data_IF_761774217485
#
_entry.id   IF_761774217485
#
_cell.length_a   1.000
_cell.length_b   1.000
_cell.length_c   1.000
_cell.angle_alpha   90.00
_cell.angle_beta   90.00
_cell.angle_gamma   90.00
#
_symmetry.space_group_name_H-M   'P 1'
#
loop_
_entity.id
_entity.type
_entity.pdbx_description
1 polymer ?
#
# COMPACT_ATOMS: atom_id res chain seq x y z
N UNK A 1 11.64 -1.59 -4.44
CA UNK A 1 10.63 -2.02 -2.91
C UNK A 1 9.99 -2.58 -2.93
N UNK A 2 9.22 -3.39 -2.36
CA UNK A 2 8.10 -3.54 -2.29
C UNK A 2 7.45 -3.89 -0.80
N UNK A 3 6.74 -3.04 -0.60
CA UNK A 3 5.72 -2.80 0.48
C UNK A 3 4.71 -3.75 0.56
N UNK A 4 4.77 -4.47 1.81
CA UNK A 4 4.03 -5.44 2.48
C UNK A 4 2.80 -4.81 3.51
N UNK A 5 1.58 -4.39 3.07
CA UNK A 5 0.66 -4.12 4.30
C UNK A 5 -0.27 -4.91 4.71
N UNK A 6 0.03 -5.67 6.13
CA UNK A 6 -1.50 -6.40 6.12
C UNK A 6 -2.73 -5.49 6.93
N UNK A 7 -3.60 -5.80 6.85
CA UNK A 7 -4.96 -5.29 6.93
C UNK A 7 -5.62 -6.34 7.37
N UNK A 8 -6.96 -5.41 8.18
CA UNK A 8 -8.27 -5.76 8.84
C UNK A 8 -9.11 -4.88 9.00
N UNK A 9 -10.33 -4.55 8.27
CA UNK A 9 -11.24 -4.27 8.62
C UNK A 9 -10.67 -2.42 9.46
N UNK A 10 -9.89 -1.83 8.23
CA UNK A 10 -8.81 -0.30 8.73
C UNK A 10 -9.30 0.24 7.39
N UNK A 11 -10.07 0.46 6.62
CA UNK A 11 -10.61 1.12 5.55
C UNK A 11 -9.52 2.50 5.52
N UNK A 12 -10.30 3.53 6.80
CA UNK A 12 -9.40 5.24 6.92
C UNK A 12 -8.47 4.87 7.01
N UNK A 13 -7.84 4.13 7.85
CA UNK A 13 -6.69 3.93 8.28
C UNK A 13 -5.44 3.63 6.81
N UNK A 14 -6.22 2.42 6.26
CA UNK A 14 -5.51 1.80 5.13
C UNK A 14 -4.96 3.04 3.85
N UNK A 15 -6.61 3.78 3.55
CA UNK A 15 -6.44 4.75 2.73
C UNK A 15 -5.57 6.13 3.14
N UNK A 16 -5.23 6.78 4.56
CA UNK A 16 -4.52 7.23 4.68
C UNK A 16 -2.86 6.87 4.79
N UNK A 17 -2.50 5.62 4.70
CA UNK A 17 -1.50 4.86 4.46
C UNK A 17 -1.14 5.10 3.13
N UNK A 18 -1.78 4.97 2.28
CA UNK A 18 -1.60 4.57 1.05
C UNK A 18 -1.27 5.84 0.01
N UNK A 19 -1.94 7.23 0.78
CA UNK A 19 -1.68 8.46 0.37
C UNK A 19 -0.36 8.61 0.95
N UNK A 20 -0.01 8.41 2.15
CA UNK A 20 1.28 8.95 2.09
C UNK A 20 1.98 8.07 1.83
N UNK A 21 2.13 6.85 1.58
CA UNK A 21 3.48 6.06 0.20
C UNK A 21 3.41 6.79 -0.95
N UNK A 22 2.18 6.88 -1.22
CA UNK A 22 2.06 8.06 -2.81
C UNK A 22 3.22 9.42 -2.93
N UNK A 23 2.81 9.73 -1.57
CA UNK A 23 3.42 11.56 -1.57
C UNK A 23 5.34 10.84 -1.11
N UNK A 24 5.68 10.34 -0.59
CA UNK A 24 7.01 9.69 -0.14
C UNK A 24 8.24 10.06 -0.99
N UNK A 25 9.35 10.82 -0.99
CA UNK A 25 10.51 11.03 -1.60
C UNK A 25 11.69 10.08 -1.39
N UNK A 26 12.26 9.17 -2.16
CA UNK A 26 12.25 9.42 -3.57
C UNK A 26 10.92 8.10 -3.92
N UNK A 27 10.15 8.82 -4.92
CA UNK A 27 9.04 7.74 -5.31
C UNK A 27 9.33 6.56 -6.15
N UNK A 28 10.44 6.91 -6.98
CA UNK A 28 10.73 5.78 -7.47
C UNK A 28 10.91 4.33 -7.25
N UNK A 29 11.79 4.52 -5.53
CA UNK A 29 11.95 3.50 -4.69
C UNK A 29 10.64 2.13 -4.09
N UNK A 30 9.77 2.59 -4.44
CA UNK A 30 8.86 1.64 -3.89
C UNK A 30 8.41 1.46 -5.48
N UNK A 31 8.11 0.47 -5.92
CA UNK A 31 7.78 -0.44 -6.98
C UNK A 31 6.46 -1.40 -6.98
N UNK A 32 6.21 -1.65 -5.77
CA UNK A 32 4.73 -2.02 -5.52
C UNK A 32 3.96 -2.09 -4.13
N UNK A 33 3.18 -1.94 -4.06
CA UNK A 33 2.66 -2.12 -2.12
C UNK A 33 1.57 -3.31 -2.65
N UNK A 34 1.46 -4.19 -2.06
CA UNK A 34 0.86 -5.69 -1.78
C UNK A 34 -0.10 -5.16 -0.57
N UNK A 35 -1.03 -5.31 -0.37
CA UNK A 35 -2.13 -5.36 0.55
C UNK A 35 -2.97 -6.62 0.71
N UNK A 36 -2.56 -6.98 2.19
CA UNK A 36 -3.38 -8.31 2.43
C UNK A 36 -4.45 -8.20 3.06
N UNK A 37 -5.92 -8.34 3.07
CA UNK A 37 -6.88 -8.28 4.04
C UNK A 37 -7.69 -9.37 3.92
N UNK A 38 -7.53 -9.30 5.56
CA UNK A 38 -8.19 -11.23 6.14
C UNK A 38 -8.17 -12.26 4.57
N UNK A 39 -6.93 -12.69 4.37
CA UNK A 39 -6.56 -13.37 3.52
C UNK A 39 -6.43 -13.25 1.79
N UNK A 40 -7.28 -12.04 1.74
CA UNK A 40 -7.15 -11.76 0.36
C UNK A 40 -6.10 -10.82 -0.15
N UNK A 41 -5.52 -10.69 -1.22
CA UNK A 41 -4.36 -9.80 -1.99
C UNK A 41 -4.80 -9.32 -3.19
N UNK A 42 -4.52 -7.76 -2.77
CA UNK A 42 -4.81 -6.55 -3.91
C UNK A 42 -3.69 -6.16 -4.00
N UNK A 43 -2.99 -6.18 -5.31
CA UNK A 43 -2.00 -5.33 -5.79
C UNK A 43 -2.22 -4.14 -6.06
N UNK A 44 -1.33 -2.82 -5.26
CA UNK A 44 -1.84 -1.36 -5.73
C UNK A 44 -0.05 -0.91 -6.57
N UNK A 45 0.12 -0.98 -7.81
CA UNK A 45 0.79 -0.56 -8.56
C UNK A 45 0.79 1.23 -8.75
N UNK A 46 1.60 2.00 -9.08
CA UNK A 46 1.60 3.08 -10.08
C UNK A 46 1.21 2.70 -11.88
N UNK A 47 0.43 3.26 -12.27
CA UNK A 47 0.84 3.40 -13.83
C UNK A 47 1.47 4.70 -13.14
#
# INVERSE_FOLDING_TARGET
MSVVIPTYNRKEILRKTLRAYRSQSPQREIVEILVVDDGRIFVVTRR
#
